data_IF_782119360550
#
_entry.id   IF_782119360550
#
_cell.length_a   1.000
_cell.length_b   1.000
_cell.length_c   1.000
_cell.angle_alpha   90.00
_cell.angle_beta   90.00
_cell.angle_gamma   90.00
#
_symmetry.space_group_name_H-M   'P 1'
#
loop_
_entity.id
_entity.type
_entity.pdbx_description
1 polymer ?
#
# COMPACT_ATOMS: atom_id res chain seq x y z
N UNK A 1 5.65 -15.16 19.97
CA UNK A 1 6.78 -13.89 19.26
C UNK A 1 6.40 -14.29 18.00
N UNK A 2 6.37 -15.67 17.49
CA UNK A 2 6.34 -15.73 15.68
C UNK A 2 4.45 -15.26 15.17
N UNK A 3 3.49 -15.44 16.37
CA UNK A 3 2.47 -14.96 16.41
C UNK A 3 2.08 -13.49 15.82
N UNK A 4 2.75 -12.79 16.85
CA UNK A 4 2.57 -11.20 16.46
C UNK A 4 3.42 -10.91 14.99
N UNK A 5 4.31 -10.98 14.71
CA UNK A 5 5.10 -11.04 13.93
C UNK A 5 3.68 -11.95 12.43
N UNK A 6 3.32 -12.32 12.29
CA UNK A 6 2.67 -12.60 11.34
C UNK A 6 1.34 -11.68 11.00
N UNK A 7 1.23 -11.68 12.15
CA UNK A 7 -0.46 -10.79 12.41
C UNK A 7 0.20 -9.15 11.73
N UNK A 8 1.12 -8.79 12.09
CA UNK A 8 1.54 -7.71 11.97
C UNK A 8 1.98 -7.71 10.13
N UNK A 9 2.67 -8.41 9.71
CA UNK A 9 2.50 -8.53 8.26
C UNK A 9 1.20 -8.76 7.42
N UNK A 10 0.19 -9.64 8.22
CA UNK A 10 -1.11 -9.71 7.62
C UNK A 10 -2.12 -8.49 7.52
N UNK A 11 -1.73 -7.86 8.70
CA UNK A 11 -2.27 -6.49 8.81
C UNK A 11 -1.85 -5.24 7.87
N UNK A 12 -0.55 -5.44 7.83
CA UNK A 12 0.43 -4.59 6.51
C UNK A 12 0.12 -5.04 5.54
N UNK A 13 -0.26 -6.05 4.85
CA UNK A 13 -1.07 -6.62 3.64
C UNK A 13 -2.01 -5.95 3.44
N UNK A 14 -2.90 -6.15 3.84
CA UNK A 14 -4.16 -5.92 4.25
C UNK A 14 -4.14 -4.66 4.22
N UNK A 15 -3.51 -3.70 4.55
CA UNK A 15 -3.47 -2.24 4.38
C UNK A 15 -2.77 -1.77 2.88
N UNK A 16 -1.89 -2.25 2.58
CA UNK A 16 -1.39 -2.07 0.79
C UNK A 16 -2.26 -2.88 0.38
N UNK A 17 -3.49 -3.68 0.42
CA UNK A 17 -4.70 -4.08 -0.51
C UNK A 17 -5.53 -2.90 -0.57
N UNK A 18 -5.85 -2.39 0.52
CA UNK A 18 -6.60 -1.53 0.88
C UNK A 18 -6.30 0.23 -0.16
N UNK A 19 -4.64 0.19 -0.12
CA UNK A 19 -3.64 1.19 -0.82
C UNK A 19 -4.60 1.43 -2.15
N UNK A 20 -4.00 -0.10 -2.74
CA UNK A 20 -4.17 -0.87 -4.42
C UNK A 20 -5.76 -0.10 -4.51
N UNK A 21 -7.07 -0.48 -3.88
CA UNK A 21 -8.39 -0.43 -4.28
C UNK A 21 -8.43 1.24 -4.16
N UNK A 22 -8.02 2.25 -3.52
CA UNK A 22 -8.16 3.86 -3.28
C UNK A 22 -7.40 4.35 -4.36
N UNK A 23 -6.22 3.76 -4.64
CA UNK A 23 -5.67 4.26 -5.83
C UNK A 23 -6.24 4.01 -7.33
N UNK A 24 -7.52 2.74 -7.65
CA UNK A 24 -7.52 2.67 -8.61
C UNK A 24 -9.41 3.54 -8.63
N UNK A 25 -9.98 3.53 -7.92
CA UNK A 25 -10.86 4.41 -7.53
C UNK A 25 -10.49 6.45 -7.49
N UNK A 26 -11.43 7.26 -8.11
CA UNK A 26 -11.31 8.38 -8.11
C UNK A 26 -11.44 8.92 -7.00
N UNK A 27 -11.34 8.79 -6.00
CA UNK A 27 -11.74 9.35 -4.51
C UNK A 27 -10.88 10.56 -4.34
N UNK A 28 -11.31 11.29 -3.48
CA UNK A 28 -10.80 12.69 -3.21
C UNK A 28 -9.81 12.33 -2.61
N UNK A 29 -8.43 13.49 -3.18
CA UNK A 29 -7.59 13.24 -2.37
C UNK A 29 -7.59 13.76 -1.09
N UNK A 30 -8.29 14.62 -1.09
CA UNK A 30 -8.77 14.97 0.74
C UNK A 30 -9.44 14.06 1.92
N UNK A 31 -9.48 13.29 1.20
CA UNK A 31 -10.38 12.25 2.04
C UNK A 31 -9.46 11.73 3.42
N UNK A 32 -9.80 11.89 4.65
CA UNK A 32 -8.93 11.30 5.64
C UNK A 32 -8.46 10.11 5.76
N UNK A 33 -9.35 9.13 5.18
CA UNK A 33 -9.18 7.78 5.45
C UNK A 33 -8.15 7.01 4.10
N UNK A 34 -8.55 8.03 3.21
CA UNK A 34 -7.26 7.82 1.91
C UNK A 34 -6.15 8.17 2.23
N UNK A 35 -6.17 9.64 3.08
CA UNK A 35 -4.55 10.01 3.62
C UNK A 35 -3.92 8.90 4.82
N UNK A 36 -4.80 8.57 5.56
CA UNK A 36 -4.37 7.84 6.65
C UNK A 36 -3.72 6.24 5.89
N UNK A 37 -4.61 5.69 5.04
CA UNK A 37 -4.16 4.37 4.82
C UNK A 37 -2.82 4.63 3.67
N UNK A 38 -3.01 6.11 2.88
CA UNK A 38 -1.60 6.52 2.53
C UNK A 38 -0.10 6.63 3.14
N UNK A 39 0.05 7.14 4.37
CA UNK A 39 0.67 7.95 5.55
C UNK A 39 1.15 6.51 5.86
N UNK A 40 0.30 5.55 6.83
CA UNK A 40 1.09 4.36 6.79
C UNK A 40 1.95 4.02 5.84
N UNK A 41 1.17 3.11 5.33
CA UNK A 41 1.73 2.76 3.94
C UNK A 41 2.98 3.27 3.40
N UNK A 42 2.97 4.68 3.06
CA UNK A 42 4.15 4.69 2.22
C UNK A 42 6.10 4.61 2.79
N UNK A 43 5.79 4.54 4.13
CA UNK A 43 7.35 4.32 4.41
C UNK A 43 8.16 2.92 3.84
N UNK A 44 6.85 1.91 3.64
CA UNK A 44 7.15 1.18 2.89
C UNK A 44 7.58 0.48 1.22
N UNK A 45 6.37 1.46 0.89
CA UNK A 45 6.24 1.93 -0.61
C UNK A 45 7.03 2.53 -1.28
N UNK A 46 7.07 3.15 -0.52
CA UNK A 46 8.20 4.65 -0.75
C UNK A 46 9.19 4.15 -1.55
N UNK A 47 10.34 3.27 -1.19
CA UNK A 47 11.80 2.94 -1.44
C UNK A 47 11.50 1.93 -2.80
N UNK A 48 10.20 1.08 -2.65
CA UNK A 48 9.60 0.07 -3.94
C UNK A 48 8.73 1.14 -5.40
N UNK A 49 8.68 2.12 -5.18
CA UNK A 49 8.38 3.30 -6.11
C UNK A 49 9.28 3.54 -6.67
N UNK A 50 10.31 3.96 -6.44
CA UNK A 50 12.07 4.18 -6.61
C UNK A 50 11.97 3.70 -8.07
N UNK A 51 11.61 2.66 -7.94
CA UNK A 51 12.15 1.00 -8.74
C UNK A 51 10.97 0.70 -9.91
N UNK A 52 9.63 1.73 -10.03
CA UNK A 52 8.62 1.21 -10.70
C UNK A 52 8.28 2.53 -11.19
N UNK A 53 8.18 2.38 -12.65
CA UNK A 53 7.36 3.24 -13.14
C UNK A 53 6.48 3.94 -12.81
N UNK A 54 6.07 5.51 -13.17
CA UNK A 54 5.14 6.02 -12.30
C UNK A 54 3.59 6.05 -13.28
N UNK A 55 3.01 5.25 -13.14
CA UNK A 55 1.95 4.94 -13.92
C UNK A 55 0.21 5.84 -13.71
N UNK A 56 0.44 7.34 -13.42
CA UNK A 56 -0.42 8.18 -13.77
C UNK A 56 -0.93 7.94 -12.33
N UNK A 57 -2.78 7.30 -11.99
CA UNK A 57 -3.05 7.62 -11.18
C UNK A 57 -3.08 6.11 -10.36
N UNK A 58 -2.77 5.24 -11.60
CA UNK A 58 -2.69 3.58 -11.02
C UNK A 58 -1.18 3.52 -10.22
N UNK A 59 -1.68 3.30 -8.69
CA UNK A 59 -0.20 2.68 -8.08
C UNK A 59 0.33 1.15 -8.36
N UNK A 60 1.03 0.71 -8.96
CA UNK A 60 1.49 -0.59 -9.15
C UNK A 60 2.25 -1.24 -7.76
N UNK A 61 2.68 -0.40 -7.21
CA UNK A 61 3.57 -0.48 -6.30
C UNK A 61 3.23 -2.03 -5.10
N UNK A 62 1.33 -1.99 -4.61
CA UNK A 62 0.91 -2.38 -3.96
C UNK A 62 0.44 -3.77 -4.44
N UNK A 63 0.51 -4.29 -5.92
CA UNK A 63 0.67 -5.87 -6.72
C UNK A 63 1.56 -6.03 -6.22
N UNK A 64 2.88 -5.58 -6.51
CA UNK A 64 4.76 -6.02 -6.69
C UNK A 64 4.90 -6.09 -4.99
N UNK A 65 4.59 -5.11 -3.94
CA UNK A 65 4.40 -5.51 -2.78
C UNK A 65 3.81 -6.85 -2.08
N UNK A 66 2.66 -6.70 -2.65
CA UNK A 66 2.06 -8.04 -1.86
C UNK A 66 2.41 -9.66 -3.44
N UNK A 67 3.15 -9.74 -4.02
CA UNK A 67 3.75 -10.49 -4.93
C UNK A 67 5.24 -10.86 -3.91
N UNK A 68 6.04 -10.14 -3.45
CA UNK A 68 6.84 -10.13 -2.69
C UNK A 68 7.11 -10.53 -1.63
N UNK A 69 6.01 -10.63 -0.93
CA UNK A 69 5.35 -10.72 0.64
C UNK A 69 4.67 -11.73 0.67
N UNK A 70 4.03 -12.51 -0.05
CA UNK A 70 3.75 -13.72 -0.30
C UNK A 70 5.17 -15.05 -1.12
#
# INVERSE_FOLDING_TARGET
MAGLINGILSMFVLAIFVRSILSWFPISPVNPFKLMVFQITEPVLAPVRRYLPHFGSIDLAPMVTIIVVL
#
